data_IF_912340647815
#
_entry.id   IF_912340647815
#
_cell.length_a   1.000
_cell.length_b   1.000
_cell.length_c   1.000
_cell.angle_alpha   90.00
_cell.angle_beta   90.00
_cell.angle_gamma   90.00
#
_symmetry.space_group_name_H-M   'P 1'
#
loop_
_entity.id
_entity.type
_entity.pdbx_description
1 polymer ?
#
# COMPACT_ATOMS: atom_id res chain seq x y z
N UNK A 1 -36.35 -4.00 11.43
CA UNK A 1 -35.95 -4.84 11.15
C UNK A 1 -34.73 -4.31 10.38
N UNK A 2 -35.56 -4.62 8.54
CA UNK A 2 -34.43 -4.59 7.71
C UNK A 2 -34.10 -2.86 7.33
N UNK A 3 -35.13 -1.89 7.43
CA UNK A 3 -34.20 -0.62 7.60
C UNK A 3 -32.90 -0.56 8.15
N UNK A 4 -32.28 -1.17 9.10
CA UNK A 4 -31.01 -0.96 9.72
C UNK A 4 -29.97 -1.23 8.83
N UNK A 5 -30.67 -1.98 7.80
CA UNK A 5 -29.55 -2.72 6.71
C UNK A 5 -29.15 -1.68 5.70
N UNK A 6 -29.79 -0.90 5.61
CA UNK A 6 -29.59 0.77 4.85
C UNK A 6 -28.11 1.18 4.94
N UNK A 7 -28.32 1.76 6.11
CA UNK A 7 -26.89 2.57 6.21
C UNK A 7 -25.68 1.72 5.77
N UNK A 8 -26.03 0.32 6.77
CA UNK A 8 -24.98 -0.34 6.20
C UNK A 8 -24.35 -0.70 4.43
N UNK A 9 -25.70 -0.61 3.69
CA UNK A 9 -25.28 -0.46 2.33
C UNK A 9 -24.97 0.48 1.76
N UNK A 10 -25.47 1.77 2.08
CA UNK A 10 -24.86 2.61 1.66
C UNK A 10 -23.49 2.94 1.85
N UNK A 11 -22.96 2.77 3.21
CA UNK A 11 -21.57 2.53 3.47
C UNK A 11 -20.70 2.05 2.96
N UNK A 12 -21.31 0.46 2.01
CA UNK A 12 -20.47 0.08 1.31
C UNK A 12 -20.21 0.19 -0.43
N UNK A 13 -21.09 1.32 -0.66
CA UNK A 13 -20.95 2.25 -1.96
C UNK A 13 -19.23 2.50 -2.30
N UNK A 14 -18.64 1.83 -2.73
CA UNK A 14 -17.53 2.36 -2.74
C UNK A 14 -16.25 1.46 -2.19
N UNK A 15 -16.76 0.63 -1.83
CA UNK A 15 -16.06 -0.29 -0.51
C UNK A 15 -15.41 -1.36 -1.47
N UNK A 16 -14.24 -2.47 -1.29
CA UNK A 16 -13.75 -3.38 -1.80
C UNK A 16 -15.19 -4.48 -2.31
N UNK A 17 -14.91 -5.62 -2.79
CA UNK A 17 -15.74 -6.45 -2.53
C UNK A 17 -16.01 -7.49 -1.95
N UNK A 18 -15.05 -7.72 -0.66
CA UNK A 18 -15.64 -8.12 0.74
C UNK A 18 -16.28 -6.94 1.22
N UNK A 19 -16.01 -6.18 1.66
CA UNK A 19 -16.73 -4.59 2.15
C UNK A 19 -18.33 -4.92 1.89
N UNK A 20 -18.67 -5.13 0.63
CA UNK A 20 -19.69 -5.39 -0.03
C UNK A 20 -20.48 -6.77 0.18
N UNK A 21 -19.77 -7.86 0.33
CA UNK A 21 -20.11 -9.02 0.84
C UNK A 21 -20.53 -8.93 1.87
N UNK A 22 -19.71 -8.74 3.09
CA UNK A 22 -20.06 -8.17 4.08
C UNK A 22 -21.34 -7.08 4.81
N UNK A 23 -21.39 -6.27 3.85
CA UNK A 23 -22.57 -5.11 3.92
C UNK A 23 -23.80 -6.18 3.18
N UNK A 24 -23.62 -7.37 2.04
CA UNK A 24 -24.79 -8.04 1.65
C UNK A 24 -25.26 -9.31 2.62
N UNK A 25 -24.39 -9.44 3.43
CA UNK A 25 -24.25 -10.60 4.46
C UNK A 25 -25.59 -10.28 5.39
N UNK A 26 -25.06 -9.05 6.67
CA UNK A 26 -26.02 -8.40 6.83
C UNK A 26 -27.43 -8.01 5.99
N UNK A 27 -27.80 -7.81 5.20
CA UNK A 27 -28.84 -7.32 4.48
C UNK A 27 -29.75 -8.94 3.99
N UNK A 28 -29.22 -10.29 3.70
CA UNK A 28 -29.76 -10.96 3.71
C UNK A 28 -30.05 -11.64 4.83
N UNK A 29 -28.92 -11.76 5.86
CA UNK A 29 -29.79 -12.01 7.11
C UNK A 29 -30.71 -11.64 8.17
N UNK A 30 -30.87 -10.39 8.08
CA UNK A 30 -31.62 -9.17 8.03
C UNK A 30 -33.48 -9.54 7.18
N UNK A 31 -33.46 -9.96 5.85
CA UNK A 31 -34.77 -10.07 5.18
C UNK A 31 -35.20 -11.55 5.63
N UNK A 32 -34.01 -12.53 5.70
CA UNK A 32 -34.09 -13.98 5.29
C UNK A 32 -34.87 -14.26 7.26
N UNK A 33 -34.39 -13.08 8.27
CA UNK A 33 -34.61 -13.64 9.14
C UNK A 33 -36.16 -12.97 9.81
N UNK A 34 -36.69 -12.09 8.84
CA UNK A 34 -38.48 -11.47 9.11
C UNK A 34 -39.32 -12.02 8.28
N UNK A 35 -38.21 -12.47 7.27
CA UNK A 35 -39.32 -14.06 6.38
C UNK A 35 -39.79 -15.10 7.42
N UNK A 36 -38.58 -15.84 7.54
CA UNK A 36 -38.38 -16.86 8.64
C UNK A 36 -39.44 -16.61 9.81
N UNK A 37 -38.96 -15.66 10.60
CA UNK A 37 -39.89 -15.28 11.67
C UNK A 37 -41.18 -14.97 11.58
N UNK A 38 -41.92 -14.33 10.33
CA UNK A 38 -43.10 -13.59 10.47
C UNK A 38 -44.17 -14.95 9.65
N UNK A 39 -43.43 -15.63 9.23
CA UNK A 39 -43.66 -17.23 8.82
C UNK A 39 -44.52 -17.92 9.47
N UNK A 40 -43.27 -18.34 10.57
CA UNK A 40 -43.25 -18.75 11.81
C UNK A 40 -44.93 -18.31 13.07
N UNK A 41 -44.50 -16.85 12.68
CA UNK A 41 -45.35 -16.40 13.70
C UNK A 41 -46.90 -16.51 13.23
N UNK A 42 -47.16 -16.13 11.90
CA UNK A 42 -48.61 -15.91 11.99
C UNK A 42 -49.27 -17.29 11.81
N UNK A 43 -47.86 -18.76 11.46
CA UNK A 43 -48.45 -19.75 11.17
C UNK A 43 -49.27 -20.39 12.63
N UNK A 44 -48.45 -19.84 13.77
CA UNK A 44 -48.61 -20.41 14.99
C UNK A 44 -49.69 -19.20 15.36
N UNK A 45 -49.86 -18.60 15.09
CA UNK A 45 -50.99 -17.64 15.62
C UNK A 45 -52.26 -17.82 14.89
N UNK A 46 -52.18 -18.34 13.49
CA UNK A 46 -53.52 -18.66 13.00
C UNK A 46 -53.95 -20.68 13.72
N UNK A 47 -53.04 -20.83 13.94
CA UNK A 47 -53.35 -22.28 14.73
C UNK A 47 -53.64 -22.32 16.41
N UNK A 48 -53.10 -20.95 17.29
CA UNK A 48 -53.40 -20.85 18.78
C UNK A 48 -53.80 -19.85 19.23
N UNK A 49 -53.85 -18.60 18.13
CA UNK A 49 -54.22 -17.70 18.44
C UNK A 49 -54.03 -16.81 19.73
N UNK A 50 -52.64 -15.92 19.20
CA UNK A 50 -51.81 -15.47 20.68
C UNK A 50 -52.96 -14.04 21.28
N UNK A 51 -53.73 -14.62 22.53
CA UNK A 51 -54.14 -13.17 23.33
C UNK A 51 -53.78 -12.31 23.51
N UNK A 52 -52.04 -12.15 23.06
CA UNK A 52 -51.76 -10.57 23.01
C UNK A 52 -51.45 -10.32 21.65
N UNK A 53 -51.77 -10.81 20.62
CA UNK A 53 -51.92 -9.95 19.21
C UNK A 53 -52.74 -8.86 19.25
N UNK A 54 -53.85 -8.67 20.20
CA UNK A 54 -54.61 -7.52 19.61
C UNK A 54 -54.31 -6.64 21.11
N UNK A 55 -53.21 -6.87 21.91
CA UNK A 55 -52.83 -5.66 22.73
C UNK A 55 -52.23 -4.23 21.92
N UNK A 56 -52.39 -2.96 22.53
CA UNK A 56 -51.99 -1.90 22.14
C UNK A 56 -50.35 -2.37 23.05
N UNK A 57 -49.76 -2.06 21.73
CA UNK A 57 -48.05 -1.96 22.51
C UNK A 57 -47.65 -0.43 22.86
N UNK A 58 -47.02 -0.68 24.09
CA UNK A 58 -46.19 0.75 24.24
C UNK A 58 -45.15 -0.06 23.59
N UNK A 59 -44.14 1.33 23.76
CA UNK A 59 -42.75 1.71 23.76
C UNK A 59 -41.74 0.64 24.50
N UNK A 60 -42.09 0.10 25.38
CA UNK A 60 -40.95 -0.96 26.06
C UNK A 60 -41.40 -1.68 25.72
N UNK A 61 -42.48 -2.72 25.29
CA UNK A 61 -43.22 -3.62 24.92
C UNK A 61 -42.84 -4.14 23.57
N UNK A 62 -42.37 -3.08 22.31
CA UNK A 62 -41.92 -2.38 21.26
C UNK A 62 -40.28 -3.40 21.12
N UNK A 63 -39.66 -2.51 21.99
CA UNK A 63 -37.92 -2.70 22.07
C UNK A 63 -38.04 -3.68 22.65
N UNK A 64 -38.67 -4.74 23.77
CA UNK A 64 -38.76 -6.00 24.20
C UNK A 64 -38.65 -7.01 23.56
N UNK A 65 -39.86 -6.84 22.70
CA UNK A 65 -40.23 -7.57 21.28
C UNK A 65 -39.11 -7.87 20.33
N UNK A 66 -38.59 -6.73 19.82
CA UNK A 66 -37.36 -6.28 18.94
C UNK A 66 -36.21 -6.84 19.47
N UNK A 67 -36.13 -7.03 20.27
CA UNK A 67 -34.82 -7.67 20.96
C UNK A 67 -34.71 -9.11 21.25
N UNK A 68 -35.75 -9.54 21.96
CA UNK A 68 -36.60 -11.44 21.32
C UNK A 68 -36.36 -11.61 20.31
N UNK A 69 -36.51 -11.06 19.40
CA UNK A 69 -36.81 -11.27 17.29
C UNK A 69 -35.53 -11.02 17.42
N UNK A 70 -34.69 -9.86 17.86
CA UNK A 70 -33.20 -10.32 17.58
C UNK A 70 -32.80 -10.94 17.82
N UNK A 71 -32.51 -11.43 18.95
CA UNK A 71 -31.83 -12.97 19.70
C UNK A 71 -32.40 -14.09 19.07
N UNK A 72 -33.92 -14.37 19.09
CA UNK A 72 -34.21 -15.56 18.25
C UNK A 72 -33.61 -15.83 16.55
N UNK A 73 -33.11 -14.80 16.03
CA UNK A 73 -33.05 -14.53 14.73
C UNK A 73 -31.29 -14.85 14.82
N UNK A 74 -30.77 -14.95 15.41
CA UNK A 74 -29.06 -14.86 15.94
C UNK A 74 -29.44 -16.52 15.79
N UNK A 75 -29.81 -16.88 17.20
CA UNK A 75 -29.45 -18.53 17.55
C UNK A 75 -30.11 -19.02 16.37
N UNK A 76 -31.18 -18.92 15.51
CA UNK A 76 -31.97 -19.44 14.01
C UNK A 76 -31.03 -19.90 12.96
N UNK A 77 -30.14 -18.61 12.76
CA UNK A 77 -29.39 -18.33 11.49
C UNK A 77 -27.85 -19.04 12.05
N UNK A 78 -27.38 -18.60 12.80
CA UNK A 78 -26.32 -19.41 13.23
C UNK A 78 -26.00 -20.60 12.75
N UNK A 79 -26.45 -21.65 12.70
CA UNK A 79 -26.71 -23.33 11.61
C UNK A 79 -26.03 -22.58 10.06
N UNK A 80 -26.83 -21.79 9.91
CA UNK A 80 -27.40 -21.41 8.21
C UNK A 80 -26.12 -20.36 7.75
N UNK A 81 -24.93 -20.14 8.07
CA UNK A 81 -24.04 -19.00 8.10
C UNK A 81 -23.49 -19.31 6.66
N UNK A 82 -22.91 -20.56 6.18
CA UNK A 82 -22.24 -21.10 5.04
C UNK A 82 -23.21 -20.83 3.96
N UNK A 83 -24.54 -21.72 4.54
CA UNK A 83 -25.76 -21.04 3.21
C UNK A 83 -25.70 -19.59 2.81
N UNK A 84 -26.11 -18.08 3.77
CA UNK A 84 -25.95 -17.50 3.60
C UNK A 84 -24.65 -16.63 2.88
N UNK A 85 -23.08 -17.44 3.03
CA UNK A 85 -21.84 -16.99 2.51
C UNK A 85 -22.41 -17.58 1.14
N UNK A 86 -22.60 -18.77 0.71
CA UNK A 86 -22.96 -18.82 -0.77
C UNK A 86 -23.45 -18.31 -1.65
N UNK A 87 -25.18 -17.57 -0.83
CA UNK A 87 -26.03 -16.64 -1.72
C UNK A 87 -25.34 -15.49 -1.63
N UNK A 88 -24.63 -14.94 -1.21
CA UNK A 88 -23.77 -13.55 -1.03
C UNK A 88 -23.15 -13.72 -2.42
N UNK A 89 -21.77 -14.86 -2.00
CA UNK A 89 -21.05 -15.06 -2.95
C UNK A 89 -22.11 -14.94 -4.87
N UNK A 90 -22.58 -15.65 -4.75
CA UNK A 90 -23.82 -15.67 -5.61
C UNK A 90 -24.33 -14.44 -6.49
N UNK A 91 -24.62 -13.19 -5.27
CA UNK A 91 -25.31 -11.67 -5.38
C UNK A 91 -23.99 -10.91 -5.38
N UNK A 92 -22.98 -11.05 -5.09
CA UNK A 92 -21.78 -10.36 -5.20
C UNK A 92 -20.74 -11.65 -5.89
N UNK A 93 -20.82 -11.57 -7.09
CA UNK A 93 -19.90 -12.56 -7.60
C UNK A 93 -18.38 -11.72 -7.56
N UNK A 94 -17.33 -12.44 -7.69
CA UNK A 94 -15.60 -12.08 -7.52
C UNK A 94 -15.90 -11.27 -9.25
N UNK A 95 -15.13 -9.74 -9.80
CA UNK A 95 -15.06 -10.17 -10.82
C UNK A 95 -14.11 -10.95 -11.22
N UNK A 96 -14.37 -11.26 -12.12
CA UNK A 96 -13.50 -12.33 -12.77
C UNK A 96 -12.07 -11.79 -13.13
N UNK A 97 -11.17 -12.26 -11.74
CA UNK A 97 -9.71 -12.59 -11.84
C UNK A 97 -9.21 -12.93 -13.37
N UNK A 98 -9.13 -12.31 -14.09
CA UNK A 98 -7.97 -12.39 -14.71
C UNK A 98 -7.21 -13.26 -13.95
N UNK A 99 -6.95 -14.61 -14.16
CA UNK A 99 -6.22 -15.09 -13.47
C UNK A 99 -4.82 -14.42 -13.75
N UNK A 100 -3.84 -14.15 -12.69
CA UNK A 100 -3.01 -13.27 -12.97
C UNK A 100 -2.10 -14.18 -13.94
N UNK A 101 -1.31 -13.58 -15.25
CA UNK A 101 -0.61 -14.13 -15.69
C UNK A 101 0.58 -14.19 -14.94
N UNK A 102 0.73 -15.29 -14.10
CA UNK A 102 2.19 -15.37 -13.37
C UNK A 102 3.33 -14.84 -14.22
N UNK A 103 4.04 -13.40 -13.82
CA UNK A 103 5.04 -12.93 -14.60
C UNK A 103 6.07 -14.32 -14.85
N UNK A 104 6.05 -14.77 -16.13
CA UNK A 104 7.40 -16.02 -16.23
C UNK A 104 8.51 -15.73 -15.14
N UNK A 105 8.46 -14.26 -14.67
CA UNK A 105 9.71 -14.40 -13.58
C UNK A 105 9.59 -14.96 -12.32
N UNK A 106 8.53 -15.45 -11.69
CA UNK A 106 8.08 -16.07 -10.58
C UNK A 106 8.31 -17.67 -10.57
N UNK A 107 9.32 -18.10 -11.15
CA UNK A 107 9.58 -19.83 -10.42
C UNK A 107 10.58 -19.90 -9.68
N UNK A 108 9.86 -19.59 -8.46
CA UNK A 108 10.79 -20.16 -6.89
C UNK A 108 10.08 -21.65 -7.03
N UNK A 109 11.28 -22.26 -7.55
CA UNK A 109 10.63 -23.50 -6.98
C UNK A 109 11.31 -24.66 -6.23
N UNK A 110 10.29 -25.00 -5.23
CA UNK A 110 10.59 -25.42 -3.89
C UNK A 110 11.85 -26.68 -3.78
N UNK A 111 12.12 -27.18 -5.27
CA UNK A 111 12.99 -28.15 -5.61
C UNK A 111 14.36 -27.73 -4.88
N UNK A 112 14.96 -26.04 -5.11
CA UNK A 112 16.14 -25.74 -5.25
C UNK A 112 16.30 -25.48 -3.39
N UNK A 113 15.26 -25.39 -2.62
CA UNK A 113 15.58 -24.94 -1.62
C UNK A 113 16.67 -26.18 -1.11
N UNK A 114 16.89 -27.39 -1.41
CA UNK A 114 17.98 -28.38 -1.25
C UNK A 114 19.29 -27.88 -1.41
N UNK A 115 19.34 -26.83 -2.36
CA UNK A 115 20.32 -26.38 -3.00
C UNK A 115 20.71 -24.75 -2.73
N UNK A 116 20.75 -24.48 -1.29
CA UNK A 116 20.46 -22.90 -0.97
C UNK A 116 21.78 -21.99 -1.87
N UNK A 117 22.63 -22.31 -1.93
CA UNK A 117 23.12 -21.19 -3.46
C UNK A 117 22.21 -20.77 -4.91
N UNK A 118 21.51 -22.03 -5.07
CA UNK A 118 20.89 -21.69 -6.40
C UNK A 118 19.43 -21.18 -6.02
N UNK A 119 19.09 -21.33 -4.43
CA UNK A 119 17.57 -21.11 -4.02
C UNK A 119 18.18 -19.32 -3.69
N UNK A 120 18.79 -18.58 -3.19
CA UNK A 120 19.35 -17.51 -3.17
C UNK A 120 19.81 -16.88 -4.59
N UNK A 121 20.11 -17.31 -5.47
CA UNK A 121 20.31 -16.76 -7.18
C UNK A 121 18.72 -16.92 -7.09
N UNK A 122 18.08 -17.62 -7.36
CA UNK A 122 16.59 -17.15 -7.79
C UNK A 122 15.71 -16.49 -7.00
N UNK A 123 16.22 -16.73 -5.76
CA UNK A 123 15.25 -15.05 -5.21
C UNK A 123 16.14 -13.87 -5.90
N UNK A 124 16.98 -13.91 -5.67
CA UNK A 124 17.70 -12.34 -6.45
C UNK A 124 17.59 -12.01 -7.59
N UNK A 125 17.18 -12.71 -8.85
CA UNK A 125 16.50 -13.04 -9.88
C UNK A 125 15.11 -12.37 -9.77
N UNK A 126 14.31 -12.88 -9.11
CA UNK A 126 13.03 -12.53 -8.90
C UNK A 126 12.68 -11.38 -7.70
N UNK A 127 13.49 -10.81 -6.89
CA UNK A 127 13.75 -9.39 -6.62
C UNK A 127 14.22 -8.51 -7.21
N UNK A 128 14.61 -8.69 -8.45
CA UNK A 128 15.24 -7.86 -9.49
C UNK A 128 14.05 -7.72 -10.41
N UNK A 129 12.97 -8.08 -10.15
CA UNK A 129 11.92 -8.05 -11.45
C UNK A 129 10.84 -7.32 -10.14
N UNK A 130 10.71 -7.92 -9.29
CA UNK A 130 10.19 -7.19 -8.64
C UNK A 130 10.06 -5.59 -7.79
N UNK A 131 11.59 -5.33 -7.97
CA UNK A 131 12.02 -3.91 -7.78
C UNK A 131 11.80 -3.08 -8.83
N UNK A 132 12.35 -3.90 -10.66
CA UNK A 132 11.47 -2.92 -11.92
C UNK A 132 10.18 -2.41 -11.69
N UNK A 133 9.15 -3.57 -10.93
CA UNK A 133 8.17 -3.10 -11.15
C UNK A 133 7.46 -2.19 -9.94
N UNK A 134 7.79 -2.39 -8.84
CA UNK A 134 8.05 -1.19 -7.70
C UNK A 134 8.80 0.21 -8.34
N UNK A 135 9.36 0.16 -9.00
CA UNK A 135 9.90 1.46 -9.68
C UNK A 135 9.07 2.00 -10.80
N UNK A 136 8.73 1.12 -11.29
CA UNK A 136 7.55 1.45 -12.46
C UNK A 136 6.30 1.95 -12.17
N UNK A 137 6.14 1.17 -11.20
CA UNK A 137 4.79 1.75 -9.68
C UNK A 137 4.92 3.14 -9.42
N UNK A 138 6.41 4.10 -9.22
CA UNK A 138 6.69 4.72 -8.39
C UNK A 138 6.48 5.58 -9.83
N UNK A 139 6.74 5.41 -10.58
CA UNK A 139 7.35 6.57 -12.18
C UNK A 139 6.04 6.91 -12.50
N UNK A 140 4.74 5.71 -12.72
CA UNK A 140 3.50 5.79 -13.30
C UNK A 140 2.42 6.82 -12.17
N UNK A 141 2.81 6.47 -10.86
CA UNK A 141 1.95 7.28 -9.61
C UNK A 141 2.34 8.61 -9.72
N UNK A 142 3.25 8.76 -10.39
CA UNK A 142 4.15 10.69 -10.26
C UNK A 142 3.46 11.06 -11.55
N UNK A 143 3.22 10.34 -12.70
CA UNK A 143 3.19 11.21 -13.35
C UNK A 143 1.68 10.95 -13.41
N UNK A 144 0.68 10.96 -12.74
CA UNK A 144 -0.26 11.02 -12.43
C UNK A 144 -0.77 12.63 -11.80
N UNK A 145 0.43 13.10 -11.17
CA UNK A 145 0.59 14.13 -10.62
C UNK A 145 0.43 15.55 -11.89
N UNK A 146 1.42 15.05 -12.80
CA UNK A 146 0.99 15.84 -14.12
C UNK A 146 -0.51 15.51 -14.96
N UNK A 147 -1.20 15.04 -14.97
CA UNK A 147 -2.16 14.56 -15.73
C UNK A 147 -2.83 13.61 -15.25
N UNK A 148 -3.77 13.55 -14.68
CA UNK A 148 -4.79 12.17 -14.47
C UNK A 148 -5.35 11.31 -15.29
N UNK A 149 -4.92 10.09 -15.06
CA UNK A 149 -5.73 9.26 -16.04
C UNK A 149 -6.47 7.93 -15.71
N UNK A 150 -7.65 7.55 -15.89
CA UNK A 150 -8.04 6.29 -15.13
C UNK A 150 -7.10 5.19 -15.73
N UNK A 151 -6.62 5.14 -16.73
CA UNK A 151 -5.89 4.23 -17.34
C UNK A 151 -4.67 4.04 -16.68
N UNK A 152 -3.90 4.76 -16.28
CA UNK A 152 -2.45 4.91 -15.28
C UNK A 152 -3.36 5.13 -13.88
N UNK A 153 -4.01 4.99 -13.37
CA UNK A 153 -4.55 4.87 -12.07
C UNK A 153 -4.78 3.42 -11.83
N UNK A 154 -5.48 2.69 -12.48
CA UNK A 154 -5.78 1.08 -12.24
C UNK A 154 -4.30 0.49 -13.08
N UNK A 155 -3.67 1.09 -13.66
CA UNK A 155 -2.15 0.25 -14.38
C UNK A 155 -1.04 0.54 -12.76
N UNK A 156 -0.83 1.50 -12.00
CA UNK A 156 -0.69 1.41 -10.76
C UNK A 156 -0.99 0.23 -9.47
N UNK A 157 -2.64 0.57 -9.56
CA UNK A 157 -3.13 -0.55 -8.33
C UNK A 157 -2.98 -1.84 -9.11
N UNK A 158 -2.48 -2.31 -10.35
CA UNK A 158 -2.23 -3.57 -10.58
C UNK A 158 -0.93 -3.73 -10.71
N UNK A 159 0.16 -2.84 -10.88
CA UNK A 159 1.42 -2.92 -10.28
C UNK A 159 1.47 -2.78 -8.92
N UNK A 160 1.11 -2.33 -7.53
CA UNK A 160 1.08 -2.96 -6.79
C UNK A 160 0.28 -4.14 -6.28
N UNK A 161 -0.73 -5.08 -6.53
CA UNK A 161 -1.07 -5.95 -6.53
C UNK A 161 -0.28 -6.94 -6.69
N UNK A 162 1.01 -6.75 -8.08
CA UNK A 162 1.78 -7.70 -8.38
C UNK A 162 2.79 -7.63 -7.96
N UNK A 163 3.67 -6.35 -6.98
CA UNK A 163 4.52 -6.46 -6.00
C UNK A 163 4.17 -7.22 -4.64
N UNK A 164 3.17 -7.12 -4.32
CA UNK A 164 2.54 -7.91 -2.82
C UNK A 164 2.76 -9.10 -3.14
N UNK A 165 1.99 -9.63 -4.47
CA UNK A 165 2.53 -11.12 -4.59
C UNK A 165 3.55 -11.81 -4.93
N UNK A 166 4.94 -10.74 -5.27
CA UNK A 166 6.22 -10.92 -5.40
C UNK A 166 6.49 -11.33 -3.73
N UNK A 167 6.54 -9.78 -2.69
CA UNK A 167 6.75 -10.47 -1.66
C UNK A 167 5.86 -11.65 -0.86
N UNK A 168 4.76 -11.76 -0.76
CA UNK A 168 4.40 -13.18 -0.79
C UNK A 168 4.98 -14.31 -0.53
N UNK A 169 5.31 -14.40 -1.80
CA UNK A 169 5.85 -15.50 -2.60
C UNK A 169 7.36 -15.83 -2.38
N UNK A 170 8.14 -14.45 -2.19
CA UNK A 170 9.69 -14.55 -2.15
C UNK A 170 9.43 -14.44 -0.17
N UNK A 171 8.91 -13.99 0.35
CA UNK A 171 9.23 -14.09 1.85
C UNK A 171 8.87 -15.16 2.31
N UNK A 172 7.73 -16.34 1.49
CA UNK A 172 7.55 -17.34 2.27
C UNK A 172 8.65 -18.32 2.00
N UNK A 173 9.04 -17.87 0.61
CA UNK A 173 9.95 -19.07 0.10
C UNK A 173 11.64 -18.86 0.68
N UNK A 174 12.17 -17.81 1.12
CA UNK A 174 12.92 -17.39 1.76
C UNK A 174 13.25 -17.79 3.16
N UNK A 175 12.03 -18.07 4.17
CA UNK A 175 11.84 -18.38 5.06
C UNK A 175 11.81 -19.94 5.38
N UNK A 176 11.53 -20.65 4.03
CA UNK A 176 11.43 -21.67 4.34
C UNK A 176 12.93 -22.40 3.83
N UNK A 177 13.40 -21.26 3.07
CA UNK A 177 15.23 -21.83 2.87
C UNK A 177 16.30 -21.39 4.40
N UNK A 178 15.69 -20.37 5.20
CA UNK A 178 16.60 -20.01 6.20
C UNK A 178 15.89 -21.11 7.22
N UNK A 179 15.32 -21.53 7.09
CA UNK A 179 14.86 -22.79 8.18
C UNK A 179 15.85 -24.04 7.89
N UNK A 180 16.69 -23.95 7.02
CA UNK A 180 17.73 -24.92 6.47
C UNK A 180 18.78 -24.60 7.28
N UNK A 181 19.83 -25.54 7.45
CA UNK A 181 21.17 -25.56 7.77
C UNK A 181 22.07 -25.00 6.45
N UNK A 182 21.74 -23.51 6.77
CA UNK A 182 22.46 -22.44 5.57
C UNK A 182 24.15 -22.41 6.16
N UNK A 183 24.95 -22.08 5.27
CA UNK A 183 26.42 -21.70 5.49
C UNK A 183 26.39 -19.99 6.19
N UNK A 184 27.27 -19.16 6.75
CA UNK A 184 27.54 -18.01 6.84
C UNK A 184 26.98 -17.33 6.05
N UNK A 185 27.64 -17.13 5.21
CA UNK A 185 27.46 -16.36 4.05
C UNK A 185 25.90 -16.22 3.39
N UNK A 186 25.46 -17.64 2.87
CA UNK A 186 23.39 -17.97 2.49
C UNK A 186 23.35 -17.48 3.56
N UNK A 187 23.16 -17.63 5.12
CA UNK A 187 22.56 -16.33 5.93
C UNK A 187 22.31 -15.10 5.82
N UNK A 188 23.61 -14.65 5.70
CA UNK A 188 23.53 -12.97 5.52
C UNK A 188 23.11 -12.67 4.09
N UNK A 189 23.07 -13.37 2.91
CA UNK A 189 22.50 -13.09 1.89
C UNK A 189 21.11 -13.38 1.86
N UNK A 190 20.56 -14.42 2.47
CA UNK A 190 19.14 -14.77 2.72
C UNK A 190 18.77 -13.63 3.38
N UNK A 191 19.23 -13.11 4.51
CA UNK A 191 18.75 -12.08 5.71
C UNK A 191 18.60 -10.41 4.89
N UNK A 192 19.60 -10.13 4.04
CA UNK A 192 19.77 -9.14 3.00
C UNK A 192 18.35 -9.02 1.82
N UNK A 193 18.62 -10.33 0.99
CA UNK A 193 17.26 -10.65 0.06
C UNK A 193 15.60 -10.00 1.08
N UNK A 194 15.72 -10.40 2.29
CA UNK A 194 14.10 -10.90 3.14
C UNK A 194 14.22 -9.51 3.71
N UNK A 195 14.92 -8.46 3.70
CA UNK A 195 14.89 -6.87 4.20
C UNK A 195 14.91 -6.26 2.61
N UNK A 196 15.60 -6.71 1.70
CA UNK A 196 15.33 -5.95 0.36
C UNK A 196 13.83 -6.00 -0.31
N UNK A 197 13.24 -7.16 0.13
CA UNK A 197 11.51 -7.46 0.14
C UNK A 197 10.80 -6.30 0.35
N UNK A 198 10.96 -6.18 1.70
CA UNK A 198 9.96 -5.05 2.23
C UNK A 198 10.72 -3.95 2.18
N UNK A 199 11.66 -3.10 1.55
CA UNK A 199 12.08 -2.22 1.06
C UNK A 199 11.27 -1.48 -0.19
N UNK A 200 11.36 -3.05 -1.01
CA UNK A 200 10.66 -2.73 -2.81
C UNK A 200 9.24 -2.91 -2.41
N UNK A 201 8.79 -3.26 -1.65
CA UNK A 201 7.00 -3.09 -1.34
C UNK A 201 6.91 -1.82 -0.48
N UNK A 202 7.50 -1.43 0.21
CA UNK A 202 7.25 0.00 0.74
C UNK A 202 7.41 0.68 -0.33
N UNK A 203 8.28 0.83 -1.98
CA UNK A 203 8.26 1.72 -2.44
C UNK A 203 6.96 2.08 -3.51
N UNK A 204 6.33 0.68 -3.42
CA UNK A 204 5.03 0.41 -4.03
C UNK A 204 4.01 0.80 -3.68
N UNK A 205 3.56 0.77 -1.96
CA UNK A 205 2.70 1.36 -1.25
C UNK A 205 3.15 2.72 -1.19
N UNK A 206 4.00 3.51 -1.17
CA UNK A 206 4.02 4.72 -1.42
C UNK A 206 3.57 5.26 -2.40
N UNK A 207 3.77 4.45 -4.02
CA UNK A 207 2.84 5.33 -5.33
C UNK A 207 1.39 5.11 -5.25
N UNK A 208 1.77 4.12 -4.41
CA UNK A 208 -0.42 3.98 -4.10
C UNK A 208 -0.86 5.11 -3.10
N UNK A 209 0.01 5.92 -2.25
CA UNK A 209 -0.60 6.56 -1.71
C UNK A 209 -0.73 8.09 -2.54
N UNK A 210 0.91 8.48 -3.55
CA UNK A 210 0.74 9.35 -4.62
C UNK A 210 -0.24 9.22 -5.41
N UNK A 211 -1.08 7.87 -5.42
CA UNK A 211 -2.05 7.59 -6.53
C UNK A 211 -3.38 8.05 -6.19
N UNK A 212 -3.47 8.01 -4.41
CA UNK A 212 -4.68 8.59 -3.55
C UNK A 212 -5.12 10.11 -3.69
N UNK A 213 -3.58 10.84 -3.35
CA UNK A 213 -2.97 12.31 -3.53
C UNK A 213 -3.46 13.20 -4.92
N UNK A 214 -3.08 11.80 -5.86
CA UNK A 214 -3.81 12.49 -7.46
C UNK A 214 -5.22 12.59 -7.57
N UNK A 215 -5.70 11.55 -7.21
CA UNK A 215 -6.89 11.48 -7.02
C UNK A 215 -7.71 12.30 -6.26
N UNK A 216 -7.41 12.89 -4.89
CA UNK A 216 -8.14 13.69 -4.15
C UNK A 216 -7.71 15.04 -4.77
N UNK A 217 -6.39 15.37 -5.35
CA UNK A 217 -6.39 16.77 -6.81
C UNK A 217 -7.56 17.30 -7.20
N UNK A 218 -7.78 15.78 -7.90
CA UNK A 218 -8.83 15.87 -9.47
C UNK A 218 -10.59 16.22 -8.49
N UNK A 219 -10.52 15.47 -7.73
CA UNK A 219 -11.94 15.05 -6.80
C UNK A 219 -12.13 16.99 -6.46
N UNK A 220 -11.52 17.32 -5.73
CA UNK A 220 -11.93 18.27 -4.88
C UNK A 220 -10.65 19.76 -6.19
N UNK A 221 -10.73 19.19 -7.23
CA UNK A 221 -10.64 20.17 -8.50
C UNK A 221 -9.20 21.23 -7.73
N UNK A 222 -8.43 20.30 -6.77
CA UNK A 222 -6.95 21.32 -6.51
C UNK A 222 -6.10 21.63 -7.08
N UNK A 223 -5.35 22.06 -7.59
CA UNK A 223 -3.91 22.58 -7.98
C UNK A 223 -3.12 23.56 -7.84
N UNK A 224 -1.87 22.96 -7.92
CA UNK A 224 -0.68 23.56 -7.68
C UNK A 224 -0.18 24.76 -8.56
N UNK A 225 0.34 25.67 -7.92
CA UNK A 225 0.82 26.86 -8.42
C UNK A 225 2.25 26.29 -9.20
N UNK A 226 2.33 27.07 -10.26
CA UNK A 226 3.33 26.75 -11.51
C UNK A 226 4.77 26.97 -11.25
N UNK A 227 5.30 27.47 -9.79
CA UNK A 227 6.16 27.60 -8.98
C UNK A 227 6.36 26.25 -8.08
N UNK A 228 4.91 25.61 -7.35
CA UNK A 228 5.10 24.33 -6.96
C UNK A 228 5.55 23.44 -7.88
N UNK A 229 4.81 23.42 -8.89
CA UNK A 229 5.17 22.07 -10.01
C UNK A 229 6.62 22.07 -10.71
N UNK A 230 7.08 23.53 -10.37
CA UNK A 230 8.34 23.45 -11.09
C UNK A 230 9.17 23.12 -9.88
N UNK A 231 9.16 23.09 -8.67
CA UNK A 231 9.32 22.55 -7.50
C UNK A 231 9.44 20.93 -7.10
N UNK A 232 8.42 20.51 -7.64
CA UNK A 232 8.15 19.26 -7.56
C UNK A 232 8.85 18.22 -8.81
N UNK A 233 9.29 18.87 -10.01
CA UNK A 233 9.40 18.28 -10.98
C UNK A 233 11.06 17.84 -10.72
N UNK A 234 11.62 19.37 -10.26
CA UNK A 234 12.80 18.94 -9.67
C UNK A 234 13.23 17.77 -8.60
N UNK A 235 12.34 17.91 -7.50
CA UNK A 235 11.87 16.44 -6.76
C UNK A 235 12.04 15.32 -7.24
N UNK A 236 10.80 15.03 -8.36
CA UNK A 236 10.44 14.15 -8.86
C UNK A 236 11.81 13.51 -10.14
N UNK A 237 12.48 14.09 -10.46
CA UNK A 237 13.57 14.11 -11.04
C UNK A 237 15.09 13.16 -10.06
N UNK A 238 15.41 13.83 -8.99
CA UNK A 238 15.98 13.50 -7.89
C UNK A 238 15.81 11.91 -7.10
N UNK A 239 14.77 11.47 -7.24
CA UNK A 239 13.74 10.27 -6.98
C UNK A 239 13.68 8.97 -8.06
N UNK A 240 13.53 9.59 -9.28
CA UNK A 240 13.98 8.74 -10.24
C UNK A 240 15.47 8.25 -10.68
N UNK A 241 16.06 9.13 -10.33
CA UNK A 241 17.55 8.48 -10.08
C UNK A 241 18.17 8.08 -8.64
N UNK A 242 17.43 8.15 -7.83
CA UNK A 242 17.94 7.14 -6.31
C UNK A 242 17.26 5.89 -6.57
N UNK A 243 16.09 5.83 -7.12
CA UNK A 243 15.79 4.83 -7.60
C UNK A 243 16.21 4.09 -8.64
N UNK A 244 17.01 4.52 -9.60
CA UNK A 244 17.69 3.92 -10.82
C UNK A 244 19.16 3.30 -10.04
N UNK A 245 19.87 4.25 -9.47
CA UNK A 245 20.61 4.05 -8.88
C UNK A 245 20.46 2.68 -7.43
N UNK A 246 19.35 2.51 -6.69
CA UNK A 246 19.17 1.14 -5.55
C UNK A 246 19.33 0.52 -6.62
N UNK A 247 18.42 0.44 -7.76
CA UNK A 247 18.21 -0.83 -8.06
C UNK A 247 19.48 -1.66 -8.72
N UNK A 248 20.08 -0.18 -9.41
CA UNK A 248 21.52 -1.02 -9.81
C UNK A 248 22.44 -1.27 -9.07
N UNK A 249 22.66 -1.19 -7.89
CA UNK A 249 23.37 -1.22 -6.88
C UNK A 249 23.03 -2.87 -6.16
N UNK A 250 21.90 -2.83 -6.58
CA UNK A 250 20.87 -4.31 -5.62
C UNK A 250 21.28 -5.33 -6.50
N UNK A 251 21.05 -5.04 -8.12
CA UNK A 251 21.23 -5.97 -9.26
C UNK A 251 22.62 -6.68 -9.70
N UNK A 252 23.53 -5.20 -9.44
CA UNK A 252 24.97 -5.51 -9.82
C UNK A 252 25.87 -5.89 -8.48
N UNK A 253 25.41 -5.98 -7.18
CA UNK A 253 25.97 -5.81 -5.93
C UNK A 253 27.47 -4.60 -5.72
N UNK A 254 26.89 -3.50 -6.77
CA UNK A 254 28.02 -2.67 -6.69
C UNK A 254 28.28 -1.64 -5.37
N UNK A 255 29.23 -1.44 -4.57
CA UNK A 255 29.43 -0.97 -3.52
C UNK A 255 29.64 0.87 -3.97
N UNK A 256 30.30 0.60 -4.79
CA UNK A 256 30.14 1.83 -5.05
C UNK A 256 29.44 2.74 -5.33
N UNK A 257 28.19 1.95 -6.71
CA UNK A 257 26.98 2.85 -6.76
C UNK A 257 26.12 2.73 -5.41
N UNK A 258 26.64 1.20 -4.70
CA UNK A 258 24.99 2.01 -3.27
C UNK A 258 25.69 2.80 -2.79
N UNK A 259 27.31 3.52 -2.66
CA UNK A 259 28.01 4.80 -1.62
C UNK A 259 26.95 5.84 -2.38
N UNK A 260 26.87 5.92 -3.89
CA UNK A 260 25.92 7.31 -4.40
C UNK A 260 24.42 7.41 -3.83
N UNK A 261 23.42 6.62 -3.54
CA UNK A 261 22.73 6.99 -3.17
C UNK A 261 22.21 7.29 -1.74
N UNK A 262 23.36 7.28 -0.91
CA UNK A 262 22.80 7.91 0.80
C UNK A 262 23.36 9.61 0.49
N UNK A 263 24.26 9.95 -0.53
CA UNK A 263 24.53 11.37 -0.66
C UNK A 263 23.02 12.12 -1.55
N UNK A 264 22.47 11.50 -2.20
CA UNK A 264 21.42 11.68 -2.49
C UNK A 264 20.20 11.90 -2.26
N UNK A 265 19.63 11.02 -1.06
CA UNK A 265 19.11 10.83 -0.05
C UNK A 265 19.04 12.36 0.04
N UNK A 266 20.14 12.54 0.79
CA UNK A 266 20.41 13.49 1.31
C UNK A 266 19.90 15.02 1.45
N UNK A 267 20.14 14.60 -0.24
CA UNK A 267 19.60 16.39 -1.28
C UNK A 267 18.23 16.27 -1.04
N UNK A 268 17.48 15.21 -1.38
CA UNK A 268 16.05 14.80 -1.47
C UNK A 268 15.49 15.42 0.24
N UNK A 269 15.87 14.81 1.19
CA UNK A 269 15.33 14.97 2.47
C UNK A 269 15.40 16.75 2.28
N UNK A 270 16.77 17.63 1.86
CA UNK A 270 16.84 18.97 2.28
C UNK A 270 16.01 19.59 0.65
N UNK A 271 15.58 19.32 0.20
CA UNK A 271 14.62 19.53 -0.92
C UNK A 271 12.93 19.56 -0.57
N UNK A 272 12.59 18.33 0.16
CA UNK A 272 11.35 18.39 1.30
C UNK A 272 11.17 19.42 1.83
N UNK A 273 12.16 19.83 2.33
CA UNK A 273 12.20 20.83 3.77
C UNK A 273 12.10 22.02 2.84
N UNK A 274 12.92 22.53 1.39
CA UNK A 274 12.99 23.98 1.13
C UNK A 274 11.51 23.67 0.50
N UNK A 275 11.01 23.21 -0.04
CA UNK A 275 9.21 23.28 -0.58
C UNK A 275 8.56 23.39 0.00
N UNK A 276 8.19 22.10 1.19
CA UNK A 276 7.51 22.78 2.57
C UNK A 276 7.22 24.41 3.30
N UNK A 277 8.94 24.96 3.52
CA UNK A 277 9.31 25.95 3.87
C UNK A 277 8.69 27.05 2.53
N UNK A 278 8.73 27.01 1.09
CA UNK A 278 8.47 27.37 0.26
C UNK A 278 6.41 27.90 0.06
N UNK A 279 6.22 26.53 0.42
CA UNK A 279 4.76 26.53 0.36
C UNK A 279 3.90 27.19 1.38
N UNK A 280 4.67 27.00 2.70
CA UNK A 280 4.27 28.01 4.12
C UNK A 280 4.27 29.29 3.36
N UNK A 281 5.01 29.54 3.19
CA UNK A 281 5.37 31.12 2.31
C UNK A 281 4.15 31.79 1.39
N UNK A 282 3.87 30.68 0.52
CA UNK A 282 2.71 30.64 -0.48
C UNK A 282 1.42 31.01 -0.12
N UNK A 283 1.27 29.93 1.00
CA UNK A 283 -0.24 30.31 1.77
C UNK A 283 -0.40 31.44 2.24
N UNK A 284 0.61 31.50 3.19
CA UNK A 284 0.57 33.49 3.63
C UNK A 284 0.79 34.66 3.27
N UNK A 285 0.57 34.23 1.69
CA UNK A 285 0.46 35.11 0.78
C UNK A 285 -0.42 34.94 -0.04
N UNK A 286 -1.93 33.75 0.59
CA UNK A 286 -2.92 33.70 -0.30
C UNK A 286 -2.95 32.91 -1.56
N UNK A 287 -1.70 32.60 -2.02
CA UNK A 287 -1.23 32.10 -3.40
C UNK A 287 -1.71 30.21 -3.42
N UNK A 288 -1.89 29.53 -2.63
CA UNK A 288 -2.26 28.66 -2.36
C UNK A 288 -3.41 27.89 -1.39
N UNK A 289 -4.38 27.75 -1.55
CA UNK A 289 -5.27 26.80 -0.72
C UNK A 289 -4.54 26.37 0.36
N UNK A 290 -5.17 26.10 1.18
CA UNK A 290 -4.74 24.97 2.57
C UNK A 290 -5.10 23.98 2.37
N UNK A 291 -5.91 23.82 1.89
CA UNK A 291 -6.60 22.17 1.63
C UNK A 291 -5.48 21.41 0.21
N UNK A 292 -4.88 22.38 -0.44
CA UNK A 292 -3.41 22.10 -1.11
C UNK A 292 -2.15 22.13 -0.86
N UNK A 293 -2.25 22.92 0.85
CA UNK A 293 -1.43 22.56 1.67
C UNK A 293 -1.34 21.18 2.20
N UNK A 294 -2.19 20.26 2.53
CA UNK A 294 -2.66 19.07 2.90
C UNK A 294 -1.81 18.37 2.08
N UNK A 295 -2.51 18.25 0.93
CA UNK A 295 -2.31 17.16 -0.16
C UNK A 295 -0.92 16.98 -0.12
N UNK A 296 -0.15 18.55 -0.46
CA UNK A 296 1.11 18.44 -0.68
C UNK A 296 2.17 18.01 0.47
N UNK A 297 1.89 18.10 1.62
CA UNK A 297 2.29 17.59 3.13
C UNK A 297 2.56 16.32 3.29
N UNK A 298 1.50 15.40 2.38
CA UNK A 298 1.39 13.71 2.33
C UNK A 298 2.27 13.46 1.58
N UNK A 299 2.04 14.48 0.22
CA UNK A 299 3.24 14.06 -1.44
C UNK A 299 4.22 14.18 -0.98
N UNK A 300 4.52 15.26 -0.61
CA UNK A 300 6.49 15.49 0.43
C UNK A 300 6.39 14.29 1.15
N UNK A 301 5.80 13.74 2.13
CA UNK A 301 6.06 12.78 2.87
C UNK A 301 6.34 10.87 2.10
N UNK A 302 5.34 10.59 1.54
CA UNK A 302 5.25 9.61 0.39
C UNK A 302 6.77 9.91 -0.26
N UNK A 303 7.27 10.93 -0.79
CA UNK A 303 8.08 11.35 -1.70
C UNK A 303 9.62 10.93 -0.95
N UNK A 304 9.70 11.25 -0.03
CA UNK A 304 11.32 11.33 1.35
C UNK A 304 11.06 9.94 1.78
N UNK A 305 9.84 9.18 1.92
CA UNK A 305 9.88 8.02 2.49
C UNK A 305 10.52 6.84 1.15
N UNK A 306 10.15 6.81 0.15
CA UNK A 306 10.94 6.62 -0.81
C UNK A 306 12.01 6.72 -1.49
N UNK A 307 12.83 7.66 -0.83
CA UNK A 307 14.38 7.70 -0.81
C UNK A 307 14.99 6.83 0.56
N UNK A 308 13.80 7.12 1.33
CA UNK A 308 14.66 6.23 2.65
C UNK A 308 14.36 5.19 2.32
N UNK A 309 13.64 3.98 1.63
CA UNK A 309 13.64 2.80 1.31
C UNK A 309 15.05 2.58 0.06
N UNK A 310 15.23 3.75 -0.68
CA UNK A 310 16.48 3.13 -1.28
C UNK A 310 17.41 3.30 -0.77
N UNK A 311 17.93 3.85 0.47
CA UNK A 311 19.07 4.26 1.15
C UNK A 311 19.04 2.90 2.05
N UNK A 312 17.75 2.49 2.49
CA UNK A 312 18.16 1.16 2.91
C UNK A 312 18.51 -0.24 2.58
N UNK A 313 18.01 -0.11 0.66
CA UNK A 313 18.56 -1.32 0.16
C UNK A 313 20.16 -0.80 0.14
N UNK A 314 20.33 0.64 -0.73
CA UNK A 314 21.73 0.56 -0.50
C UNK A 314 22.83 0.04 0.74
N UNK A 315 22.31 0.52 1.98
CA UNK A 315 22.84 -0.04 3.12
C UNK A 315 22.51 -1.05 3.50
N UNK A 316 22.01 -1.75 3.38
CA UNK A 316 21.64 -3.90 3.02
C UNK A 316 23.32 -4.24 2.43
N UNK A 317 23.44 -3.37 1.34
CA UNK A 317 24.37 -4.03 0.60
C UNK A 317 25.88 -4.01 0.66
N UNK A 318 26.22 -2.75 1.34
CA UNK A 318 27.10 -1.96 1.93
C UNK A 318 27.65 -3.00 3.13
N UNK A 319 26.66 -3.34 4.41
CA UNK A 319 26.32 -4.29 5.09
C UNK A 319 27.07 -5.22 4.97
N UNK A 320 26.53 -6.11 4.33
CA UNK A 320 26.44 -7.45 3.76
C UNK A 320 28.10 -7.58 3.18
N UNK A 321 28.28 -6.61 2.22
CA UNK A 321 29.77 -6.82 1.81
C UNK A 321 30.85 -6.23 2.70
N UNK A 322 30.57 -5.78 3.85
CA UNK A 322 31.62 -5.64 5.14
C UNK A 322 31.76 -6.39 6.08
N UNK A 323 30.85 -7.72 5.91
CA UNK A 323 30.30 -8.28 6.86
C UNK A 323 29.92 -7.76 8.63
N UNK A 324 29.51 -6.65 7.98
CA UNK A 324 29.06 -5.52 9.28
C UNK A 324 26.84 -5.55 9.51
N UNK A 325 26.40 -6.45 10.38
CA UNK A 325 25.25 -6.17 10.72
C UNK A 325 24.37 -5.20 11.17
N UNK A 326 25.36 -4.06 11.19
CA UNK A 326 24.51 -2.74 11.94
C UNK A 326 24.42 -1.73 10.98
N UNK A 327 23.08 -1.45 10.18
CA UNK A 327 23.17 -0.54 9.20
C UNK A 327 23.62 1.26 9.48
N UNK A 328 22.83 1.34 10.55
CA UNK A 328 22.57 2.76 11.43
C UNK A 328 23.76 3.49 11.67
N UNK A 329 25.13 2.47 12.40
CA UNK A 329 26.38 2.77 12.60
C UNK A 329 27.10 3.19 11.19
N UNK A 330 27.24 1.89 10.14
CA UNK A 330 27.77 1.87 8.90
C UNK A 330 27.31 3.58 8.17
N UNK A 331 26.05 3.21 8.17
CA UNK A 331 25.89 4.70 7.36
C UNK A 331 25.95 6.12 7.81
N UNK A 332 26.04 6.51 9.46
CA UNK A 332 26.17 7.28 10.35
C UNK A 332 28.13 7.18 10.61
N UNK A 333 28.59 6.92 9.96
CA UNK A 333 30.41 6.60 10.11
C UNK A 333 30.58 6.94 8.38
N UNK A 334 30.02 6.61 7.63
CA UNK A 334 30.15 7.24 6.06
C UNK A 334 29.57 8.70 5.94
N UNK A 335 28.63 9.33 6.82
CA UNK A 335 28.13 10.63 6.71
C UNK A 335 28.93 11.54 6.81
N UNK A 336 29.70 10.85 8.16
CA UNK A 336 30.95 11.97 9.17
C UNK A 336 31.62 12.06 8.60
N UNK A 337 33.02 11.17 7.85
CA UNK A 337 33.51 11.13 7.69
C UNK A 337 34.79 10.87 6.14
N UNK A 338 33.86 10.64 4.83
CA UNK A 338 34.10 10.27 3.84
C UNK A 338 34.47 12.10 2.98
N UNK A 339 35.16 12.42 2.40
CA UNK A 339 35.42 13.02 1.79
C UNK A 339 34.44 13.05 0.07
N UNK A 340 34.52 11.84 -0.17
CA UNK A 340 33.27 11.17 -1.40
C UNK A 340 32.38 11.43 -1.53
N UNK A 341 31.61 11.21 0.07
CA UNK A 341 30.14 11.93 0.42
C UNK A 341 30.01 13.47 0.19
N UNK A 342 31.12 14.04 0.81
CA UNK A 342 30.74 15.74 0.50
C UNK A 342 30.59 15.77 -0.73
N UNK A 343 31.90 15.71 -1.46
CA UNK A 343 32.00 15.77 -2.73
C UNK A 343 30.25 15.81 -3.84
N UNK A 344 29.84 14.11 -3.60
CA UNK A 344 28.86 13.37 -4.26
C UNK A 344 27.55 14.20 -4.00
N UNK A 345 27.50 14.73 -2.25
CA UNK A 345 26.58 15.75 -1.98
C UNK A 345 26.06 16.86 -2.41
N UNK A 346 27.22 17.34 -3.00
CA UNK A 346 27.61 18.77 -3.63
C UNK A 346 27.29 18.99 -4.96
N UNK A 347 28.13 17.94 -5.67
CA UNK A 347 27.30 17.83 -6.89
C UNK A 347 25.79 17.57 -7.23
N UNK A 348 25.20 16.64 -6.37
CA UNK A 348 23.67 16.61 -6.57
C UNK A 348 23.29 17.84 -6.15
N UNK A 349 23.74 18.49 -4.81
CA UNK A 349 22.78 19.79 -3.96
C UNK A 349 22.77 20.94 -5.35
N UNK A 350 23.94 21.04 -6.24
CA UNK A 350 24.17 21.51 -7.41
C UNK A 350 23.12 21.13 -8.77
N UNK A 351 22.93 20.14 -8.81
CA UNK A 351 22.38 19.33 -10.01
C UNK A 351 20.49 19.36 -9.62
N UNK A 352 20.50 19.69 -8.29
CA UNK A 352 19.01 19.29 -8.34
C UNK A 352 18.66 20.82 -7.25
N UNK A 353 18.59 21.85 -7.26
CA UNK A 353 18.56 23.00 -6.66
C UNK A 353 17.02 23.10 -7.46
N UNK A 354 16.66 23.80 -6.24
CA UNK A 354 15.31 24.32 -6.53
C UNK A 354 14.93 25.44 -7.62
N UNK A 355 14.10 25.60 -8.80
CA UNK A 355 13.94 27.25 -9.00
C UNK A 355 14.15 28.37 -8.30
N UNK A 356 14.58 29.53 -8.51
CA UNK A 356 14.87 30.95 -8.24
C UNK A 356 13.39 31.28 -7.99
N UNK A 357 12.95 31.46 -6.82
CA UNK A 357 11.31 32.19 -6.59
C UNK A 357 11.27 33.47 -7.39
N UNK A 358 12.35 33.96 -7.86
CA UNK A 358 11.99 35.31 -8.90
C UNK A 358 11.69 35.20 -10.24
N UNK A 359 12.20 34.02 -11.04
CA UNK A 359 11.19 33.60 -12.17
C UNK A 359 10.51 33.22 -12.61
N UNK A 360 9.24 32.24 -11.99
CA UNK A 360 8.02 31.93 -11.89
C UNK A 360 6.50 33.46 -12.18
#
# INVERSE_FOLDING_TARGET
AIGAAMPVLLSAIGASVDGKRTAMVYLVAEVTGVILFAAIYYTLDALIRFPFADRIMTSVSIAFANTVFRFIKVVALLPFTRQIEKVVDLLVPDKPQQKPVEPEAVRLEERFIQHPALAIEQSRLTINAMAEEAKRNFVEAVALLHGYSDERFKLVEDLETSVDRYEDKLGTYLVKLSARKLGENESEEATELLKSIGDFERISDHAVNILESAGELRDKKLSFSDSAKGEFETLANALREILALSLRAFSTGDIAVASEVEPLEQVIDTLKEQMRTRHILRMQQGQCSIEAGFVLSDLLTDLERTSDHCSNIAGCIIDTAQHNLNLHETLRATKLTSESFREKFTQYAHKYSLPNSAEA
#
